data_IF_415396643700
#
_entry.id   IF_415396643700
#
_cell.length_a   1.000
_cell.length_b   1.000
_cell.length_c   1.000
_cell.angle_alpha   90.00
_cell.angle_beta   90.00
_cell.angle_gamma   90.00
#
_symmetry.space_group_name_H-M   'P 1'
#
loop_
_entity.id
_entity.type
_entity.pdbx_description
1 polymer ?
#
# COMPACT_ATOMS: atom_id res chain seq x y z
N UNK A 1 1.25 52.31 -20.97
CA UNK A 1 0.73 51.92 -22.27
C UNK A 1 1.17 51.14 -23.03
N UNK A 2 0.39 50.57 -23.41
CA UNK A 2 -0.89 50.46 -23.24
C UNK A 2 -1.48 48.51 -23.07
N UNK A 3 -2.58 49.00 -22.22
CA UNK A 3 -3.49 47.54 -22.62
C UNK A 3 -3.65 46.99 -23.89
N UNK A 4 -4.05 46.07 -24.22
CA UNK A 4 -4.83 45.16 -25.23
C UNK A 4 -6.24 44.38 -24.94
N UNK A 5 -7.34 44.97 -24.72
CA UNK A 5 -8.56 43.77 -24.28
C UNK A 5 -8.89 43.01 -25.60
N UNK A 6 -9.36 42.25 -25.10
CA UNK A 6 -10.25 40.71 -25.91
C UNK A 6 -11.22 40.54 -24.89
N UNK A 7 -12.49 41.31 -25.57
CA UNK A 7 -13.75 40.90 -25.41
C UNK A 7 -14.37 39.58 -26.11
N UNK A 8 -15.32 38.83 -25.83
CA UNK A 8 -16.17 38.74 -26.13
C UNK A 8 -16.65 37.25 -26.74
N UNK A 9 -16.70 36.16 -26.12
CA UNK A 9 -17.92 34.84 -26.76
C UNK A 9 -19.24 34.91 -25.37
N UNK A 10 -20.59 34.70 -26.25
CA UNK A 10 -21.40 34.21 -25.10
C UNK A 10 -21.44 33.27 -24.72
N UNK A 11 -22.45 33.05 -23.79
CA UNK A 11 -23.12 31.89 -23.28
C UNK A 11 -24.30 31.93 -24.08
N UNK A 12 -25.17 30.44 -24.35
CA UNK A 12 -26.46 29.88 -24.23
C UNK A 12 -26.21 28.98 -24.69
N UNK A 13 -26.55 27.90 -24.31
CA UNK A 13 -27.26 26.67 -24.86
C UNK A 13 -27.88 26.22 -23.52
N UNK A 14 -29.62 26.44 -23.54
CA UNK A 14 -30.53 26.23 -22.80
C UNK A 14 -30.93 24.50 -22.64
N UNK A 15 -31.01 23.97 -21.30
CA UNK A 15 -32.27 22.73 -21.39
C UNK A 15 -33.27 22.45 -22.46
N UNK A 16 -33.54 21.10 -22.78
CA UNK A 16 -34.84 21.24 -23.55
C UNK A 16 -35.41 19.73 -22.83
N UNK A 17 -36.20 20.20 -21.70
CA UNK A 17 -37.04 18.95 -21.31
C UNK A 17 -38.51 18.76 -22.20
N UNK A 18 -38.48 17.15 -22.98
CA UNK A 18 -39.78 17.30 -23.87
C UNK A 18 -40.76 16.09 -22.56
N UNK A 19 -41.41 16.69 -22.52
CA UNK A 19 -42.69 16.04 -21.66
C UNK A 19 -43.86 15.70 -23.27
N UNK A 20 -43.91 14.85 -23.46
CA UNK A 20 -45.02 13.78 -24.00
C UNK A 20 -46.30 13.89 -23.68
N UNK A 21 -47.23 14.85 -23.53
CA UNK A 21 -48.79 14.20 -22.99
C UNK A 21 -49.19 13.16 -23.77
N UNK A 22 -50.37 12.18 -23.25
CA UNK A 22 -50.92 11.99 -23.86
C UNK A 22 -52.41 12.16 -24.32
N UNK A 23 -52.97 12.38 -25.52
CA UNK A 23 -54.16 12.33 -25.90
C UNK A 23 -54.83 11.13 -27.20
N UNK A 24 -56.04 10.90 -26.77
CA UNK A 24 -56.73 9.79 -27.20
C UNK A 24 -57.13 10.38 -28.47
N UNK A 25 -57.22 9.82 -29.52
CA UNK A 25 -57.96 9.99 -30.34
C UNK A 25 -58.33 8.84 -31.62
N UNK A 26 -59.95 8.51 -30.88
CA UNK A 26 -60.68 7.56 -31.65
C UNK A 26 -61.02 8.03 -33.00
N UNK A 27 -60.47 7.23 -33.96
CA UNK A 27 -61.25 7.56 -35.15
C UNK A 27 -61.54 6.05 -35.99
N UNK A 28 -62.90 6.29 -36.25
CA UNK A 28 -63.64 5.34 -36.63
C UNK A 28 -63.22 4.89 -38.23
N UNK A 29 -62.92 3.45 -38.85
CA UNK A 29 -63.26 3.98 -40.01
C UNK A 29 -63.23 2.53 -40.54
N UNK A 30 -64.54 2.45 -41.53
CA UNK A 30 -65.27 1.04 -41.77
C UNK A 30 -64.58 0.84 -43.25
N UNK A 31 -64.71 -0.32 -43.91
CA UNK A 31 -64.85 -0.99 -44.74
C UNK A 31 -64.30 -0.29 -46.24
N UNK A 32 -63.49 -1.00 -46.29
CA UNK A 32 -63.00 -1.47 -48.21
C UNK A 32 -61.55 -1.80 -48.33
N UNK A 33 -61.73 -3.13 -49.08
CA UNK A 33 -60.89 -3.67 -50.24
C UNK A 33 -59.62 -4.51 -49.25
N UNK A 34 -60.03 -5.90 -49.50
CA UNK A 34 -58.59 -7.24 -49.07
C UNK A 34 -57.84 -6.22 -50.22
N UNK A 35 -56.75 -5.70 -50.30
CA UNK A 35 -55.57 -5.69 -51.19
C UNK A 35 -54.49 -6.92 -50.71
N UNK A 36 -54.39 -7.77 -51.19
CA UNK A 36 -53.26 -8.64 -51.33
C UNK A 36 -52.03 -8.57 -51.67
N UNK A 37 -51.56 -8.20 -50.69
CA UNK A 37 -49.83 -8.00 -50.88
C UNK A 37 -49.05 -9.42 -51.20
N UNK A 38 -48.00 -10.05 -51.97
CA UNK A 38 -47.47 -10.50 -52.14
C UNK A 38 -46.37 -11.29 -51.12
N UNK A 39 -46.75 -12.22 -50.18
CA UNK A 39 -45.84 -12.67 -49.15
C UNK A 39 -44.50 -13.36 -49.93
N UNK A 40 -43.77 -12.08 -50.47
CA UNK A 40 -42.31 -12.52 -50.64
C UNK A 40 -41.36 -13.09 -49.16
N UNK A 41 -40.46 -14.05 -49.51
CA UNK A 41 -40.07 -15.05 -48.55
C UNK A 41 -38.69 -14.48 -47.87
N UNK A 42 -39.08 -13.91 -46.82
CA UNK A 42 -37.81 -13.64 -45.65
C UNK A 42 -36.49 -14.67 -45.70
N UNK A 43 -35.73 -15.22 -47.01
CA UNK A 43 -35.37 -16.22 -46.99
C UNK A 43 -33.46 -15.63 -46.92
N UNK A 44 -33.63 -14.40 -47.35
CA UNK A 44 -32.46 -13.51 -48.13
C UNK A 44 -31.40 -12.72 -47.04
N UNK A 45 -32.29 -12.87 -45.59
CA UNK A 45 -31.79 -11.71 -44.35
C UNK A 45 -31.29 -12.59 -43.54
N UNK A 46 -31.51 -14.50 -43.64
CA UNK A 46 -31.27 -15.00 -42.54
C UNK A 46 -29.70 -15.63 -43.22
N UNK A 47 -29.83 -15.75 -44.12
CA UNK A 47 -28.39 -16.39 -44.95
C UNK A 47 -27.39 -15.05 -44.65
N UNK A 48 -27.64 -14.22 -44.91
CA UNK A 48 -27.09 -12.72 -45.26
C UNK A 48 -26.38 -12.86 -43.58
N UNK A 49 -26.86 -13.18 -42.67
CA UNK A 49 -26.18 -12.83 -41.18
C UNK A 49 -25.70 -13.60 -40.56
N UNK A 50 -26.11 -14.98 -40.97
CA UNK A 50 -25.05 -16.33 -40.78
C UNK A 50 -23.84 -16.36 -41.40
N UNK A 51 -23.57 -16.18 -42.47
CA UNK A 51 -22.39 -15.53 -43.51
C UNK A 51 -21.72 -14.63 -42.67
N UNK A 52 -22.23 -13.59 -42.18
CA UNK A 52 -21.05 -12.08 -41.50
C UNK A 52 -20.98 -12.92 -40.14
N UNK A 53 -21.90 -13.72 -39.34
CA UNK A 53 -21.27 -14.68 -38.46
C UNK A 53 -20.47 -15.11 -38.59
N UNK A 54 -19.97 -16.31 -39.32
CA UNK A 54 -19.20 -17.38 -39.60
C UNK A 54 -18.22 -16.58 -40.19
N UNK A 55 -17.93 -15.19 -40.80
CA UNK A 55 -16.86 -14.90 -41.24
C UNK A 55 -15.94 -13.87 -40.05
N UNK A 56 -16.96 -13.81 -39.00
CA UNK A 56 -15.99 -12.89 -37.93
C UNK A 56 -15.81 -13.92 -36.54
N UNK A 57 -16.32 -15.09 -36.14
CA UNK A 57 -15.82 -15.89 -36.19
C UNK A 57 -14.31 -16.44 -36.70
N UNK A 58 -14.85 -16.55 -38.04
CA UNK A 58 -12.88 -17.17 -38.42
C UNK A 58 -11.92 -15.91 -38.30
N UNK A 59 -12.29 -14.49 -38.41
CA UNK A 59 -11.60 -13.08 -38.26
C UNK A 59 -11.16 -13.63 -36.69
N UNK A 60 -12.20 -13.69 -35.66
CA UNK A 60 -11.51 -14.39 -34.07
C UNK A 60 -10.73 -15.26 -34.06
N UNK A 61 -10.84 -16.62 -34.45
CA UNK A 61 -10.15 -17.25 -34.60
C UNK A 61 -8.43 -17.08 -35.19
N UNK A 62 -8.49 -16.28 -36.42
CA UNK A 62 -7.11 -15.94 -37.24
C UNK A 62 -6.32 -15.07 -36.14
N UNK A 63 -7.09 -14.11 -35.22
CA UNK A 63 -6.79 -12.97 -34.42
C UNK A 63 -6.31 -13.79 -32.88
N UNK A 64 -6.67 -14.99 -32.76
CA UNK A 64 -6.52 -15.61 -31.55
C UNK A 64 -5.38 -16.08 -31.74
N UNK A 65 -5.22 -16.86 -33.11
CA UNK A 65 -4.11 -17.88 -33.40
C UNK A 65 -2.40 -17.20 -33.51
N UNK A 66 -3.11 -15.78 -34.00
CA UNK A 66 -1.83 -14.47 -34.40
C UNK A 66 -1.70 -14.01 -33.42
N UNK A 67 -2.72 -13.84 -32.16
CA UNK A 67 -1.59 -13.54 -30.71
C UNK A 67 -1.34 -14.91 -30.07
N UNK A 68 -1.34 -15.96 -30.08
CA UNK A 68 -0.92 -17.12 -29.21
C UNK A 68 0.72 -17.52 -30.05
N UNK A 69 0.53 -16.80 -31.74
CA UNK A 69 2.32 -17.07 -31.75
C UNK A 69 2.80 -15.93 -31.68
N UNK A 70 2.28 -14.63 -31.43
CA UNK A 70 3.28 -13.43 -31.08
C UNK A 70 3.86 -13.84 -29.41
N UNK A 71 2.65 -14.46 -28.59
CA UNK A 71 2.85 -14.36 -27.04
C UNK A 71 4.20 -15.85 -27.19
N UNK A 72 3.43 -16.81 -28.11
CA UNK A 72 5.04 -17.75 -27.62
C UNK A 72 6.12 -17.22 -28.26
N UNK A 73 6.19 -16.47 -29.31
CA UNK A 73 7.19 -15.95 -29.43
C UNK A 73 8.17 -14.65 -28.86
N UNK A 74 7.32 -14.17 -27.75
CA UNK A 74 7.74 -13.26 -26.91
C UNK A 74 8.70 -14.26 -25.97
N UNK A 75 7.98 -15.06 -25.49
CA UNK A 75 7.90 -15.95 -23.95
C UNK A 75 9.33 -16.60 -24.86
N UNK A 76 10.13 -17.41 -26.26
CA UNK A 76 11.04 -17.47 -26.99
C UNK A 76 11.95 -16.67 -26.72
N UNK A 77 11.98 -15.44 -26.73
CA UNK A 77 12.57 -14.16 -26.78
C UNK A 77 13.15 -13.86 -25.30
N UNK A 78 12.09 -13.79 -24.65
CA UNK A 78 12.46 -12.57 -23.21
C UNK A 78 11.94 -13.62 -21.75
N UNK A 79 11.66 -15.20 -21.86
CA UNK A 79 11.38 -15.83 -21.23
C UNK A 79 10.04 -15.88 -20.93
N UNK A 80 9.84 -16.89 -20.07
CA UNK A 80 8.42 -17.34 -20.21
C UNK A 80 7.50 -16.57 -19.05
N UNK A 81 8.17 -15.69 -18.42
CA UNK A 81 7.07 -15.02 -17.42
C UNK A 81 7.16 -13.72 -18.08
N UNK A 82 8.07 -13.41 -19.09
CA UNK A 82 8.21 -11.87 -19.80
C UNK A 82 6.75 -11.78 -19.92
N UNK A 83 5.62 -12.20 -20.95
CA UNK A 83 3.98 -12.23 -20.55
C UNK A 83 3.42 -13.30 -20.17
N UNK A 84 1.99 -12.82 -19.66
CA UNK A 84 1.14 -13.73 -19.00
C UNK A 84 -0.32 -13.40 -19.23
N UNK A 85 -1.41 -14.03 -19.33
CA UNK A 85 -2.58 -13.96 -19.13
C UNK A 85 -3.11 -13.65 -17.55
N UNK A 86 -3.74 -12.32 -17.60
CA UNK A 86 -4.19 -12.45 -15.91
C UNK A 86 -5.04 -13.31 -15.44
N UNK A 87 -6.09 -14.19 -16.59
CA UNK A 87 -6.87 -15.21 -16.05
C UNK A 87 -6.43 -16.15 -15.88
N UNK A 88 -4.91 -16.79 -15.84
CA UNK A 88 -4.52 -17.79 -15.64
C UNK A 88 -4.30 -18.01 -13.88
N UNK A 89 -5.17 -18.89 -13.47
CA UNK A 89 -5.13 -18.98 -11.69
C UNK A 89 -3.97 -18.46 -11.28
N UNK A 90 -2.65 -18.02 -11.99
CA UNK A 90 -1.71 -17.08 -10.83
C UNK A 90 -2.23 -15.56 -10.82
N UNK A 91 -3.15 -15.82 -9.92
CA UNK A 91 -3.18 -14.75 -9.23
C UNK A 91 -2.03 -14.75 -7.83
N UNK A 92 -1.21 -13.61 -8.03
CA UNK A 92 0.35 -14.23 -7.16
C UNK A 92 -0.59 -13.84 -5.66
N UNK A 93 -1.15 -14.75 -5.01
CA UNK A 93 -0.79 -13.89 -3.59
C UNK A 93 0.52 -13.56 -3.43
N UNK A 94 0.15 -12.22 -3.00
CA UNK A 94 1.18 -11.51 -2.81
C UNK A 94 2.13 -12.02 -1.34
N UNK A 95 2.89 -12.45 -1.31
CA UNK A 95 3.82 -12.80 -0.09
C UNK A 95 4.12 -11.48 0.72
N UNK A 96 4.32 -11.22 1.90
CA UNK A 96 4.53 -10.32 2.27
C UNK A 96 5.74 -10.72 3.86
N UNK A 97 6.14 -9.71 4.00
CA UNK A 97 6.42 -9.59 5.98
C UNK A 97 5.78 -9.06 6.85
N UNK A 98 5.16 -9.35 7.52
CA UNK A 98 4.52 -8.90 8.49
C UNK A 98 5.42 -7.92 9.23
N UNK A 99 3.92 -7.09 9.55
CA UNK A 99 5.03 -6.02 10.30
C UNK A 99 4.92 -6.32 12.19
N UNK A 100 4.28 -7.41 12.53
CA UNK A 100 4.44 -7.85 14.24
C UNK A 100 3.49 -7.21 14.84
N UNK A 101 2.20 -6.62 13.75
CA UNK A 101 0.98 -5.77 14.65
C UNK A 101 -0.35 -6.08 13.45
N UNK A 102 -0.96 -6.75 13.83
CA UNK A 102 -2.41 -6.85 13.25
C UNK A 102 -2.95 -6.00 12.49
N UNK A 103 -3.21 -5.11 13.11
CA UNK A 103 -3.97 -3.44 12.83
C UNK A 103 -3.33 -2.75 12.00
N UNK A 104 -1.90 -3.61 11.90
CA UNK A 104 -0.88 -2.78 10.71
C UNK A 104 -0.81 -3.39 9.54
N UNK A 105 -1.19 -4.42 9.86
CA UNK A 105 -1.23 -6.27 8.57
C UNK A 105 -2.23 -6.06 8.26
N UNK A 106 -3.63 -5.53 9.07
CA UNK A 106 -4.55 -5.63 8.15
C UNK A 106 -5.26 -4.00 7.53
N UNK A 107 -4.61 -2.53 7.79
CA UNK A 107 -4.22 -1.80 7.13
C UNK A 107 -3.79 -1.80 5.80
N UNK A 108 -2.49 -2.78 5.98
CA UNK A 108 -1.99 -2.63 4.48
C UNK A 108 -2.88 -3.90 3.87
N UNK A 109 -3.59 -4.47 4.26
CA UNK A 109 -4.45 -4.96 3.55
C UNK A 109 -4.42 -6.67 2.79
N UNK A 110 -3.44 -6.96 2.40
CA UNK A 110 -1.97 -7.81 2.32
C UNK A 110 -1.72 -9.19 3.67
N UNK A 111 -1.95 -8.15 4.66
CA UNK A 111 -0.83 -9.00 5.78
C UNK A 111 0.61 -8.66 6.33
N UNK A 112 1.17 -7.64 5.67
CA UNK A 112 2.33 -7.09 5.79
C UNK A 112 2.96 -6.57 4.49
N UNK A 113 3.99 -6.19 5.15
CA UNK A 113 4.75 -5.05 3.61
C UNK A 113 5.13 -6.23 2.63
N UNK A 114 4.17 -6.14 1.14
CA UNK A 114 4.80 -6.71 0.39
C UNK A 114 6.02 -6.90 -0.13
N UNK A 115 6.57 -8.16 -0.49
CA UNK A 115 7.76 -8.63 -1.10
C UNK A 115 7.66 -8.17 -2.33
N UNK A 116 9.11 -7.90 -2.87
CA UNK A 116 9.02 -7.35 -4.39
C UNK A 116 8.73 -5.76 -4.58
N UNK A 117 8.42 -5.10 -3.36
CA UNK A 117 8.39 -3.88 -3.43
C UNK A 117 8.74 -2.85 -3.13
N UNK A 118 9.19 -1.77 -2.96
CA UNK A 118 9.20 -0.28 -2.52
C UNK A 118 7.93 -0.02 -1.91
N UNK A 119 8.30 0.69 -0.44
CA UNK A 119 7.30 1.10 1.15
C UNK A 119 8.41 2.20 1.49
N UNK A 120 7.63 3.74 1.38
CA UNK A 120 7.69 4.35 1.90
C UNK A 120 7.02 4.58 3.14
N UNK A 121 7.59 4.69 4.23
CA UNK A 121 7.45 4.92 5.93
C UNK A 121 7.47 6.13 6.23
N UNK A 122 6.71 7.49 6.13
CA UNK A 122 6.70 8.67 6.58
C UNK A 122 6.07 9.15 7.68
N UNK A 123 6.55 9.99 8.29
CA UNK A 123 5.78 11.37 9.33
C UNK A 123 6.98 12.21 10.22
N UNK A 124 6.48 12.82 11.20
CA UNK A 124 6.84 13.31 12.20
C UNK A 124 7.94 12.65 12.66
N UNK A 125 9.06 13.67 13.22
CA UNK A 125 9.99 13.26 14.45
C UNK A 125 9.21 11.91 15.34
N UNK A 126 9.98 11.30 15.86
CA UNK A 126 9.54 10.26 17.05
C UNK A 126 7.76 9.95 17.02
N UNK A 127 7.43 10.10 15.72
CA UNK A 127 6.49 8.78 15.44
C UNK A 127 6.51 7.56 15.45
N UNK A 128 7.79 7.27 15.57
CA UNK A 128 7.68 5.51 15.44
C UNK A 128 8.35 5.12 14.25
N UNK A 129 8.93 5.97 13.31
CA UNK A 129 8.71 5.36 12.35
C UNK A 129 9.99 4.07 12.15
N UNK A 130 11.12 4.54 12.63
CA UNK A 130 12.54 3.73 13.27
C UNK A 130 11.87 2.37 13.81
N UNK A 131 10.76 2.50 14.86
CA UNK A 131 10.26 1.43 15.77
C UNK A 131 9.22 0.31 14.75
N UNK A 132 8.96 0.76 13.95
CA UNK A 132 7.69 -0.07 12.72
C UNK A 132 8.87 -0.61 11.68
N UNK A 133 10.08 -0.51 11.58
CA UNK A 133 10.70 -0.77 10.25
C UNK A 133 11.55 -1.87 11.30
N UNK A 134 12.47 -1.80 12.15
CA UNK A 134 12.78 -2.64 13.00
C UNK A 134 11.98 -3.94 13.71
N UNK A 135 11.16 -3.18 13.95
CA UNK A 135 9.61 -4.40 14.08
C UNK A 135 9.78 -5.72 12.79
N UNK A 136 9.68 -4.99 11.32
CA UNK A 136 9.74 -6.02 10.56
C UNK A 136 11.11 -6.40 10.24
N UNK A 137 12.01 -6.16 10.54
CA UNK A 137 12.63 -6.53 10.35
C UNK A 137 12.94 -8.04 11.35
N UNK A 138 12.58 -7.89 12.68
CA UNK A 138 12.47 -8.80 13.40
C UNK A 138 11.79 -9.95 13.19
N UNK A 139 10.13 -9.84 12.60
CA UNK A 139 9.45 -10.16 11.85
C UNK A 139 10.39 -11.03 10.72
N UNK A 140 10.62 -10.63 9.72
CA UNK A 140 11.94 -11.27 8.97
C UNK A 140 12.70 -12.13 9.55
N UNK A 141 13.54 -11.92 10.26
CA UNK A 141 14.56 -12.94 10.99
C UNK A 141 13.68 -13.87 11.73
N UNK A 142 12.52 -13.69 12.47
CA UNK A 142 11.96 -14.84 13.08
C UNK A 142 11.37 -16.00 12.25
N UNK A 143 11.74 -15.76 10.98
CA UNK A 143 11.13 -16.45 9.52
C UNK A 143 12.13 -16.98 8.58
N UNK A 144 13.51 -17.19 9.43
CA UNK A 144 14.63 -17.04 8.66
C UNK A 144 15.29 -16.32 7.82
N UNK A 145 14.43 -15.15 7.37
CA UNK A 145 15.09 -14.12 6.16
C UNK A 145 16.07 -13.45 6.73
N UNK A 146 16.83 -12.75 5.82
CA UNK A 146 18.20 -11.87 6.32
C UNK A 146 17.43 -10.38 6.08
N UNK A 147 18.20 -9.34 6.45
CA UNK A 147 17.48 -8.12 6.78
C UNK A 147 18.96 -7.11 6.54
N UNK A 148 19.10 -5.96 5.87
CA UNK A 148 19.99 -4.95 6.20
C UNK A 148 19.41 -3.58 6.91
N UNK A 149 19.90 -3.25 7.26
CA UNK A 149 19.88 -1.60 7.76
C UNK A 149 20.87 -0.58 7.40
N UNK A 150 20.81 0.55 6.54
CA UNK A 150 20.86 1.38 6.28
C UNK A 150 20.60 2.66 7.21
N UNK A 151 21.47 3.03 7.75
CA UNK A 151 21.57 4.02 8.75
C UNK A 151 22.07 5.01 8.44
N UNK A 152 21.55 6.24 7.61
CA UNK A 152 22.08 7.23 7.68
C UNK A 152 21.72 8.20 7.73
N UNK A 153 20.86 8.12 9.54
CA UNK A 153 21.35 9.20 10.36
C UNK A 153 22.25 9.10 11.30
N UNK A 154 22.89 8.06 10.85
CA UNK A 154 24.00 7.55 12.42
C UNK A 154 23.21 6.95 13.61
N UNK A 155 21.81 6.86 13.73
CA UNK A 155 21.18 6.69 15.29
C UNK A 155 20.67 5.78 15.55
N UNK A 156 20.81 4.62 14.83
CA UNK A 156 20.65 3.09 15.54
C UNK A 156 21.05 3.20 16.40
N UNK A 157 19.86 2.67 17.80
CA UNK A 157 20.38 2.13 18.65
C UNK A 157 20.32 0.81 19.01
N UNK A 158 20.96 -0.52 19.14
CA UNK A 158 21.34 -1.81 19.29
C UNK A 158 20.79 -2.23 20.49
N UNK A 159 20.83 -1.42 21.34
CA UNK A 159 19.85 -2.27 22.56
C UNK A 159 18.28 -2.08 22.52
N UNK A 160 18.05 -0.89 21.94
CA UNK A 160 16.65 -0.71 21.43
C UNK A 160 15.97 -2.02 19.94
N UNK A 161 16.98 -1.64 19.27
CA UNK A 161 16.70 -3.12 18.22
C UNK A 161 16.47 -4.39 18.78
N UNK A 162 17.25 -4.81 19.41
CA UNK A 162 17.06 -6.00 20.47
C UNK A 162 16.48 -6.68 20.89
N UNK A 163 15.62 -5.30 22.20
CA UNK A 163 14.31 -5.04 23.05
C UNK A 163 13.26 -5.26 22.11
N UNK A 164 13.23 -5.13 20.47
CA UNK A 164 12.39 -5.04 19.95
C UNK A 164 12.67 -6.11 19.24
N UNK A 165 13.00 -7.53 19.18
CA UNK A 165 13.08 -8.25 19.14
C UNK A 165 14.17 -8.71 17.64
N UNK A 166 15.19 -7.77 17.26
CA UNK A 166 15.97 -8.05 16.02
C UNK A 166 17.01 -8.69 17.10
N UNK A 167 17.46 -9.62 16.17
CA UNK A 167 18.99 -10.11 16.20
C UNK A 167 19.98 -9.66 15.35
N UNK A 168 20.58 -9.27 16.20
CA UNK A 168 21.91 -7.87 15.73
C UNK A 168 22.95 -8.79 15.43
N UNK A 169 23.02 -10.11 15.59
CA UNK A 169 24.34 -11.02 14.79
C UNK A 169 24.31 -11.25 13.61
N UNK A 170 22.67 -11.52 13.20
CA UNK A 170 22.41 -11.74 11.62
C UNK A 170 21.89 -10.33 11.39
N UNK A 171 21.80 -9.28 11.96
CA UNK A 171 21.65 -8.13 11.18
C UNK A 171 22.93 -7.46 10.33
N UNK A 172 22.40 -7.29 9.03
CA UNK A 172 23.65 -6.29 8.29
C UNK A 172 23.57 -4.71 7.95
N UNK A 173 24.22 -4.02 9.16
CA UNK A 173 24.30 -2.16 9.26
C UNK A 173 25.17 -2.30 8.14
N UNK A 174 24.93 -0.84 7.50
CA UNK A 174 25.98 0.01 6.66
C UNK A 174 25.58 1.58 7.38
N UNK A 175 26.82 2.10 7.39
CA UNK A 175 26.47 3.55 7.64
C UNK A 175 27.10 5.09 6.39
N UNK A 176 26.75 4.81 5.37
CA UNK A 176 27.25 5.07 4.36
C UNK A 176 27.38 6.99 4.33
N UNK A 177 28.68 7.11 3.93
CA UNK A 177 29.03 8.42 3.84
C UNK A 177 27.81 9.72 3.18
N UNK A 178 27.40 8.72 1.75
CA UNK A 178 26.62 9.92 0.63
C UNK A 178 25.43 9.02 0.68
N UNK A 179 24.56 9.82 0.04
CA UNK A 179 23.21 9.27 -0.67
C UNK A 179 23.41 8.08 -1.69
N UNK A 180 24.54 8.43 -2.61
CA UNK A 180 25.51 7.90 -3.68
C UNK A 180 25.27 6.29 -3.19
N UNK A 181 26.36 6.66 -2.12
CA UNK A 181 27.18 5.12 -1.44
C UNK A 181 25.50 4.36 -0.72
N UNK A 182 24.87 5.34 -0.44
CA UNK A 182 23.44 4.53 0.37
C UNK A 182 22.87 3.46 -0.68
N UNK A 183 22.89 4.17 -1.86
CA UNK A 183 22.02 4.00 -2.74
C UNK A 183 22.54 2.66 -3.42
N UNK A 184 23.49 2.68 -3.94
CA UNK A 184 25.00 1.54 -4.51
C UNK A 184 24.80 0.40 -3.44
N UNK A 185 24.99 0.86 -2.25
CA UNK A 185 24.64 -0.31 -1.65
C UNK A 185 23.28 -1.38 -1.39
N UNK A 186 22.55 -0.53 -1.09
CA UNK A 186 21.42 -0.50 -1.23
C UNK A 186 21.09 -1.58 -2.55
N UNK A 187 21.58 -1.37 -3.59
CA UNK A 187 21.74 -2.05 -5.31
C UNK A 187 22.42 -3.01 -5.16
N UNK A 188 23.52 -3.19 -4.22
CA UNK A 188 24.41 -4.48 -4.56
C UNK A 188 23.52 -5.16 -3.63
N UNK A 189 22.90 -5.06 -2.12
CA UNK A 189 22.64 -6.08 -1.80
C UNK A 189 21.08 -6.57 -2.18
N UNK A 190 20.51 -5.89 -3.00
CA UNK A 190 19.24 -6.57 -3.76
C UNK A 190 19.62 -7.19 -5.25
N UNK A 191 20.79 -7.16 -5.52
CA UNK A 191 21.26 -7.79 -6.93
C UNK A 191 21.87 -9.34 -6.13
N UNK A 192 22.09 -9.24 -5.02
CA UNK A 192 22.52 -10.35 -4.24
C UNK A 192 21.44 -11.62 -4.79
N UNK A 193 19.99 -11.18 -4.23
CA UNK A 193 19.07 -11.92 -3.94
C UNK A 193 18.89 -12.58 -2.92
N UNK A 194 19.49 -12.48 -1.90
CA UNK A 194 19.61 -12.83 -0.75
C UNK A 194 19.03 -12.36 0.69
N UNK A 195 18.47 -11.40 0.42
CA UNK A 195 18.19 -10.27 0.93
C UNK A 195 16.69 -9.87 1.39
N UNK A 196 15.94 -10.36 1.99
CA UNK A 196 14.35 -10.26 2.28
C UNK A 196 13.91 -8.65 2.57
N UNK A 197 14.49 -8.01 3.51
CA UNK A 197 14.40 -7.17 3.72
C UNK A 197 15.66 -5.74 3.81
N UNK A 198 15.46 -4.85 3.32
CA UNK A 198 16.39 -3.58 3.38
C UNK A 198 15.70 -1.79 4.42
N UNK A 199 16.18 -1.55 4.97
CA UNK A 199 15.60 -0.74 5.57
C UNK A 199 16.73 0.35 5.11
N UNK A 200 16.58 1.61 4.42
CA UNK A 200 16.64 3.20 4.29
C UNK A 200 16.64 3.81 5.46
N UNK A 201 17.36 4.23 6.50
CA UNK A 201 16.68 5.30 7.28
C UNK A 201 17.33 6.43 7.80
N UNK A 202 17.75 7.96 7.17
CA UNK A 202 16.03 7.92 6.06
C UNK A 202 16.40 8.85 5.27
N UNK A 203 15.80 9.36 3.94
CA UNK A 203 15.71 9.54 2.90
C UNK A 203 16.28 10.74 2.79
N UNK A 204 15.80 11.95 4.16
CA UNK A 204 15.41 13.19 4.34
C UNK A 204 17.17 13.78 4.71
N UNK A 205 17.73 12.42 5.36
CA UNK A 205 19.58 12.62 5.72
C UNK A 205 20.64 12.15 4.49
N UNK A 206 19.94 11.94 3.37
CA UNK A 206 20.55 11.72 1.92
C UNK A 206 21.35 12.56 1.55
N UNK A 207 22.75 13.00 2.06
CA UNK A 207 23.62 14.38 1.11
C UNK A 207 24.27 13.57 0.18
N UNK A 208 23.94 14.27 -1.16
CA UNK A 208 24.68 13.53 -2.40
C UNK A 208 26.75 13.95 -2.05
N UNK A 209 27.19 13.83 -2.94
CA UNK A 209 28.24 14.24 -3.07
C UNK A 209 28.76 14.96 -3.51
N UNK A 210 28.28 16.11 -4.04
CA UNK A 210 28.20 17.13 -4.98
C UNK A 210 28.11 18.19 -3.55
N UNK A 211 27.30 17.76 -2.77
CA UNK A 211 26.91 18.05 -1.25
C UNK A 211 27.97 18.52 -0.07
N UNK A 212 28.55 17.31 -0.23
CA UNK A 212 29.79 16.81 0.50
C UNK A 212 31.04 17.51 -0.10
N UNK A 213 31.51 17.47 -1.08
CA UNK A 213 32.54 18.17 -1.86
C UNK A 213 32.44 19.82 -2.08
N UNK A 214 31.31 20.69 -1.49
CA UNK A 214 31.02 21.75 -1.83
C UNK A 214 31.42 22.41 -0.76
N UNK A 215 31.48 23.65 -0.64
CA UNK A 215 31.00 24.93 0.67
C UNK A 215 29.78 24.72 1.47
N UNK A 216 29.94 25.33 2.75
CA UNK A 216 28.81 25.10 3.30
C UNK A 216 27.89 26.02 3.19
N UNK A 217 26.81 26.71 2.52
CA UNK A 217 25.76 27.60 2.21
C UNK A 217 25.90 27.08 0.40
N UNK A 218 26.74 26.66 -0.01
CA UNK A 218 26.51 25.93 -1.75
C UNK A 218 24.72 25.96 -1.87
N UNK A 219 24.04 26.11 -2.88
CA UNK A 219 22.89 25.96 -3.28
C UNK A 219 23.14 24.49 -4.76
N UNK A 220 22.40 23.26 -4.36
CA UNK A 220 22.52 22.39 -4.52
C UNK A 220 21.55 22.07 -4.90
N UNK A 221 20.79 22.63 -5.04
CA UNK A 221 19.28 22.51 -5.65
C UNK A 221 18.53 21.57 -6.67
N UNK A 222 18.35 20.58 -6.03
CA UNK A 222 17.45 19.51 -6.65
C UNK A 222 18.52 18.11 -6.73
N UNK A 223 19.77 18.73 -6.45
CA UNK A 223 20.69 16.75 -6.02
C UNK A 223 20.27 16.09 -5.75
N UNK A 224 19.66 16.11 -4.23
CA UNK A 224 18.88 15.00 -3.93
C UNK A 224 17.72 13.95 -4.78
N UNK A 225 17.11 14.69 -5.37
CA UNK A 225 15.95 14.70 -6.03
C UNK A 225 15.77 14.00 -7.80
N UNK A 226 16.98 13.95 -8.10
CA UNK A 226 17.80 13.73 -9.30
C UNK A 226 18.36 12.46 -8.95
N UNK A 227 19.01 12.49 -7.91
CA UNK A 227 19.70 11.03 -7.17
C UNK A 227 18.62 9.89 -6.91
N UNK A 228 17.45 10.47 -6.24
CA UNK A 228 16.39 9.88 -5.79
C UNK A 228 15.91 8.81 -7.03
N UNK A 229 15.68 9.93 -8.29
CA UNK A 229 15.06 9.88 -9.37
C UNK A 229 15.57 8.39 -10.18
N UNK A 230 17.06 8.59 -10.26
CA UNK A 230 17.83 7.73 -11.17
C UNK A 230 17.73 6.54 -10.32
N UNK A 231 17.72 6.55 -8.91
CA UNK A 231 18.07 5.12 -8.14
C UNK A 231 16.86 4.78 -7.94
N UNK A 232 15.30 5.31 -8.22
CA UNK A 232 14.03 4.46 -8.51
C UNK A 232 13.97 3.95 -9.37
N UNK A 233 14.32 4.54 -10.67
CA UNK A 233 14.10 3.58 -11.75
C UNK A 233 15.13 2.65 -12.67
N UNK A 234 16.18 2.24 -11.42
CA UNK A 234 17.01 1.02 -11.42
C UNK A 234 16.36 0.25 -10.01
N UNK A 235 16.34 0.80 -8.93
CA UNK A 235 16.20 -0.58 -7.97
C UNK A 235 14.33 -0.86 -7.96
N UNK A 236 13.54 -0.17 -8.75
CA UNK A 236 12.26 -0.78 -8.82
C UNK A 236 12.32 -2.18 -9.47
N UNK A 237 13.08 -2.33 -10.86
CA UNK A 237 12.86 -3.53 -11.79
C UNK A 237 13.86 -5.13 -10.49
N UNK A 238 14.74 -4.37 -10.38
CA UNK A 238 15.83 -5.35 -9.29
C UNK A 238 14.68 -5.51 -7.94
N UNK A 239 14.33 -4.63 -7.30
CA UNK A 239 13.65 -5.40 -6.25
C UNK A 239 12.42 -6.02 -6.31
N UNK A 240 11.68 -6.16 -7.22
CA UNK A 240 10.67 -6.86 -7.81
C UNK A 240 11.00 -8.46 -8.43
N UNK A 241 12.26 -8.46 -8.97
CA UNK A 241 12.90 -9.70 -9.20
C UNK A 241 13.41 -10.19 -7.91
N UNK A 242 14.16 -9.65 -7.29
CA UNK A 242 15.13 -10.49 -5.91
C UNK A 242 13.87 -10.55 -4.75
N UNK A 243 12.33 -10.26 -4.94
CA UNK A 243 11.33 -10.34 -4.18
C UNK A 243 11.44 -9.81 -2.71
N UNK A 244 12.94 -8.69 -2.33
CA UNK A 244 12.93 -8.09 -1.30
C UNK A 244 11.94 -6.78 -1.12
N UNK A 245 11.62 -6.79 0.17
CA UNK A 245 11.10 -5.56 1.05
C UNK A 245 11.89 -4.13 0.91
N UNK A 246 11.51 -3.54 0.26
CA UNK A 246 13.00 -2.30 0.15
C UNK A 246 12.18 -1.16 1.12
N UNK A 247 12.29 -1.12 2.24
CA UNK A 247 11.84 0.19 2.98
C UNK A 247 12.45 1.32 3.69
N UNK A 248 11.96 2.79 2.47
CA UNK A 248 12.92 4.02 3.08
C UNK A 248 11.81 4.49 4.01
N UNK A 249 12.38 5.40 4.76
CA UNK A 249 11.53 5.93 6.25
C UNK A 249 12.32 7.58 5.78
N UNK A 250 11.48 8.55 5.65
CA UNK A 250 11.54 9.74 5.17
C UNK A 250 10.14 10.80 6.98
N UNK A 251 11.48 12.03 6.39
CA UNK A 251 10.48 12.96 7.40
C UNK A 251 9.42 13.53 6.74
N UNK A 252 8.83 14.39 7.65
CA UNK A 252 7.76 15.37 6.63
C UNK A 252 8.47 16.58 6.57
N UNK A 253 8.53 17.70 5.67
CA UNK A 253 8.70 19.14 5.60
C UNK A 253 7.85 19.44 4.93
N UNK A 254 7.36 21.32 5.40
CA UNK A 254 6.30 22.02 5.28
C UNK A 254 6.77 22.96 3.72
N UNK A 255 6.27 22.96 2.87
CA UNK A 255 6.56 23.80 1.50
C UNK A 255 6.23 25.45 2.09
N UNK A 256 7.23 26.31 1.62
CA UNK A 256 6.80 27.55 2.10
C UNK A 256 5.70 28.27 1.23
N UNK A 257 4.88 28.85 1.49
CA UNK A 257 4.16 29.90 0.02
C UNK A 257 2.68 29.24 -0.31
N UNK A 258 2.44 27.96 0.41
CA UNK A 258 1.20 27.16 -0.14
C UNK A 258 0.43 27.91 1.50
N UNK A 259 -1.06 28.74 0.53
CA UNK A 259 -1.90 29.08 1.37
C UNK A 259 -3.11 28.02 0.97
N UNK A 260 -3.08 27.35 0.42
CA UNK A 260 -4.49 26.30 0.09
C UNK A 260 -3.91 25.20 -0.09
N UNK A 261 -4.38 23.87 0.40
CA UNK A 261 -4.17 22.93 0.65
C UNK A 261 -3.23 22.44 1.50
N UNK A 262 -2.57 21.00 1.64
CA UNK A 262 -1.44 20.20 2.49
C UNK A 262 -0.50 21.04 2.05
N UNK A 263 0.46 21.78 2.70
CA UNK A 263 1.62 22.00 2.82
C UNK A 263 2.28 21.19 2.50
N UNK A 264 2.05 19.78 3.49
CA UNK A 264 3.38 18.70 3.57
C UNK A 264 3.82 18.40 2.42
N UNK A 265 5.43 18.06 2.69
CA UNK A 265 6.11 17.08 1.66
C UNK A 265 7.13 16.57 2.23
N UNK A 266 7.39 14.92 1.29
CA UNK A 266 8.54 14.52 2.05
C UNK A 266 9.66 15.08 1.11
N UNK A 267 11.25 15.39 1.59
CA UNK A 267 12.11 15.40 0.79
C UNK A 267 12.51 14.07 -0.02
N UNK A 268 13.47 14.25 -1.39
CA UNK A 268 13.94 12.92 -1.83
C UNK A 268 13.06 13.11 -3.71
N UNK A 269 12.42 14.34 -3.30
CA UNK A 269 11.44 15.02 -4.33
C UNK A 269 10.50 14.08 -4.91
N UNK A 270 9.99 13.57 -6.17
CA UNK A 270 8.73 13.08 -6.70
C UNK A 270 8.89 11.92 -6.76
N UNK A 271 9.88 11.17 -6.64
CA UNK A 271 10.29 9.81 -7.58
C UNK A 271 9.91 8.49 -6.55
N UNK A 272 10.52 8.89 -5.26
CA UNK A 272 9.96 7.51 -3.98
C UNK A 272 7.96 7.68 -4.32
N UNK A 273 7.80 8.72 -4.38
CA UNK A 273 6.43 8.93 -4.08
C UNK A 273 5.61 8.24 -5.26
N UNK A 274 6.19 8.28 -6.61
CA UNK A 274 5.24 7.57 -7.34
C UNK A 274 5.59 6.22 -7.53
N UNK A 275 7.26 6.02 -7.07
CA UNK A 275 7.99 4.17 -7.12
C UNK A 275 6.87 3.42 -5.66
N UNK A 276 7.44 4.01 -5.17
CA UNK A 276 6.64 3.09 -3.88
C UNK A 276 5.21 2.77 -3.82
N UNK A 277 5.14 0.93 -4.13
CA UNK A 277 3.57 0.17 -3.94
C UNK A 277 2.83 0.91 -3.26
N UNK A 278 3.18 0.86 -1.63
CA UNK A 278 2.77 1.42 -0.11
C UNK A 278 3.35 2.46 0.19
N UNK A 279 2.56 3.87 0.34
CA UNK A 279 2.65 4.64 1.19
C UNK A 279 2.16 4.79 2.49
N UNK A 280 2.92 4.74 3.54
CA UNK A 280 2.76 4.68 5.31
C UNK A 280 2.90 6.02 5.84
N UNK A 281 1.76 6.91 6.10
CA UNK A 281 1.86 7.91 7.26
C UNK A 281 1.85 7.80 8.45
N UNK A 282 2.15 8.11 9.50
CA UNK A 282 3.04 7.61 10.53
C UNK A 282 2.85 8.89 11.46
N UNK A 283 2.14 8.70 12.57
CA UNK A 283 1.60 10.13 13.38
C UNK A 283 1.48 9.82 15.02
N UNK A 284 1.88 9.97 15.98
CA UNK A 284 1.56 10.01 17.37
C UNK A 284 0.82 11.39 17.34
N UNK A 285 -0.43 10.79 17.77
CA UNK A 285 -1.80 11.17 18.43
C UNK A 285 -2.07 11.39 19.77
N UNK A 286 -1.34 11.05 20.82
CA UNK A 286 -1.52 10.85 22.28
C UNK A 286 -0.33 10.57 22.95
N UNK A 287 0.19 10.85 24.16
CA UNK A 287 1.14 9.90 25.44
C UNK A 287 0.03 9.01 25.94
N UNK A 288 0.86 7.89 26.27
CA UNK A 288 0.46 6.97 27.76
C UNK A 288 1.00 7.02 28.53
N UNK A 289 0.40 7.47 29.82
CA UNK A 289 1.07 7.39 31.56
C UNK A 289 0.18 6.05 31.99
N UNK A 290 1.31 5.69 33.03
CA UNK A 290 0.67 5.07 34.04
C UNK A 290 0.70 6.01 34.88
N UNK A 291 -0.20 5.01 36.00
CA UNK A 291 -1.01 5.93 37.34
C UNK A 291 0.08 6.54 38.23
N UNK A 292 1.16 6.48 38.25
CA UNK A 292 2.08 7.96 38.70
C UNK A 292 2.28 9.05 37.69
N UNK A 293 1.75 8.94 36.65
CA UNK A 293 1.63 10.06 35.47
C UNK A 293 3.35 9.92 34.60
N UNK A 294 4.16 9.25 34.58
CA UNK A 294 4.82 8.85 33.90
C UNK A 294 4.79 8.39 32.65
N UNK A 295 5.13 9.26 31.52
CA UNK A 295 4.83 8.28 30.01
C UNK A 295 5.64 7.38 29.89
N UNK A 296 4.45 6.48 29.75
CA UNK A 296 5.30 5.03 29.43
C UNK A 296 5.47 4.68 27.86
N UNK A 297 4.66 5.47 26.74
CA UNK A 297 4.60 5.18 25.56
C UNK A 297 3.68 6.18 24.84
N UNK A 298 3.27 6.19 23.76
CA UNK A 298 2.54 6.53 22.67
C UNK A 298 1.82 6.14 21.80
N UNK A 299 0.40 6.58 22.24
CA UNK A 299 -0.35 6.34 21.17
C UNK A 299 -0.40 7.02 19.66
N UNK A 300 -0.47 5.70 18.63
CA UNK A 300 0.33 6.13 17.48
C UNK A 300 -0.68 5.75 16.14
N UNK A 301 -0.90 6.73 15.31
CA UNK A 301 -1.64 6.03 14.56
C UNK A 301 -1.11 6.37 12.74
N UNK A 302 -1.47 5.36 11.91
CA UNK A 302 -0.84 5.13 10.56
C UNK A 302 -2.44 5.30 9.64
N UNK A 303 -1.60 5.84 8.60
CA UNK A 303 -3.05 5.75 7.04
C UNK A 303 -2.12 5.27 6.07
N UNK A 304 -2.79 4.77 5.84
CA UNK A 304 -2.03 3.81 3.95
C UNK A 304 -2.38 5.25 2.83
N UNK A 305 -1.82 5.80 2.90
CA UNK A 305 -1.95 7.19 1.86
C UNK A 305 -1.78 6.87 0.23
N UNK A 306 -1.27 5.49 -0.15
CA UNK A 306 -0.88 4.42 -1.23
C UNK A 306 -1.06 3.18 -0.95
N UNK A 307 -1.71 2.65 -2.11
CA UNK A 307 -1.34 1.02 -1.86
C UNK A 307 -1.58 1.11 -3.69
N UNK A 308 -1.07 -0.38 -3.81
CA UNK A 308 -0.68 -0.81 -5.13
C UNK A 308 -1.52 -2.20 -4.90
N UNK A 309 -1.33 -3.11 -4.08
CA UNK A 309 -1.96 -4.84 -3.77
C UNK A 309 -3.13 -4.62 -2.84
N UNK A 310 -3.71 -3.20 -1.98
CA UNK A 310 -4.75 -3.25 -1.79
C UNK A 310 -5.46 -2.09 -1.72
N UNK A 311 -7.24 -2.02 -1.62
CA UNK A 311 -7.59 -0.64 -0.91
C UNK A 311 -6.59 0.26 -0.25
N UNK A 312 -6.12 1.35 -0.90
CA UNK A 312 -5.85 2.47 -0.27
C UNK A 312 -6.51 3.10 0.82
N UNK A 313 -5.99 4.47 1.46
CA UNK A 313 -7.30 4.66 2.56
C UNK A 313 -7.31 4.37 3.83
N UNK A 314 -6.61 3.55 4.08
CA UNK A 314 -7.04 2.18 5.79
C UNK A 314 -6.12 3.18 6.79
N UNK A 315 -6.55 2.99 7.99
CA UNK A 315 -6.42 3.77 9.15
C UNK A 315 -5.88 2.80 10.00
N UNK A 316 -5.17 2.33 10.81
CA UNK A 316 -4.82 1.56 12.39
C UNK A 316 -4.61 2.26 13.26
N UNK A 317 -4.79 2.40 14.70
CA UNK A 317 -4.56 3.21 16.26
C UNK A 317 -4.16 2.07 16.67
N UNK A 318 -2.26 2.31 17.48
CA UNK A 318 -1.78 1.28 18.42
C UNK A 318 -1.19 1.80 19.21
N UNK A 319 -0.64 1.54 20.00
CA UNK A 319 0.52 1.39 21.48
C UNK A 319 1.80 1.32 20.73
N UNK A 320 2.98 2.11 20.94
CA UNK A 320 3.77 2.02 21.02
C UNK A 320 4.74 2.51 22.47
N UNK A 321 4.96 1.92 23.14
CA UNK A 321 5.31 1.40 24.15
C UNK A 321 7.14 1.49 24.77
N UNK A 322 7.94 2.22 25.44
CA UNK A 322 9.01 3.05 25.05
C UNK A 322 10.08 1.66 25.59
N UNK A 323 9.34 0.61 26.35
CA UNK A 323 10.48 -0.62 26.72
C UNK A 323 10.54 -1.79 25.84
N UNK A 324 9.19 -1.65 25.25
CA UNK A 324 8.80 -3.02 24.46
C UNK A 324 8.55 -3.00 22.37
N UNK A 325 8.14 -1.80 22.64
CA UNK A 325 8.11 -1.55 20.85
C UNK A 325 6.21 -1.14 21.12
N UNK A 326 5.65 -1.43 19.99
CA UNK A 326 4.51 -2.28 19.22
C UNK A 326 4.03 -3.00 19.99
N UNK A 327 2.87 -2.60 20.76
CA UNK A 327 2.02 -3.26 21.44
C UNK A 327 1.32 -4.82 21.00
N UNK A 328 1.92 -6.00 20.90
CA UNK A 328 0.94 -6.80 20.20
C UNK A 328 -0.40 -7.19 21.00
N UNK A 329 -0.13 -7.12 22.34
CA UNK A 329 -1.38 -7.87 22.93
C UNK A 329 -2.27 -6.50 23.38
N UNK A 330 -2.16 -5.13 23.03
CA UNK A 330 -2.98 -3.84 22.76
C UNK A 330 -3.49 -4.22 21.84
N UNK A 331 -3.04 -4.24 20.51
CA UNK A 331 -3.78 -4.59 19.32
C UNK A 331 -4.50 -5.66 18.82
N UNK A 332 -4.04 -7.04 19.88
CA UNK A 332 -4.84 -8.09 19.37
C UNK A 332 -6.38 -7.73 20.52
N UNK A 333 -6.24 -7.14 21.60
CA UNK A 333 -7.25 -6.62 22.46
C UNK A 333 -8.07 -6.39 21.53
N UNK A 334 -7.56 -4.72 20.86
CA UNK A 334 -8.45 -3.73 20.48
C UNK A 334 -9.42 -4.67 18.81
N UNK A 335 -7.99 -5.37 18.43
CA UNK A 335 -9.33 -6.60 17.33
C UNK A 335 -10.01 -7.66 17.94
N UNK A 336 -9.47 -8.38 19.12
CA UNK A 336 -10.81 -9.15 19.32
C UNK A 336 -12.17 -8.33 20.13
N UNK A 337 -11.94 -7.45 20.51
CA UNK A 337 -12.88 -6.56 20.55
C UNK A 337 -14.23 -5.77 19.68
N UNK A 338 -13.68 -5.63 18.41
CA UNK A 338 -14.09 -4.85 17.29
C UNK A 338 -14.77 -6.64 16.76
N UNK A 339 -14.37 -7.21 16.80
CA UNK A 339 -14.64 -8.68 16.21
C UNK A 339 -15.69 -9.23 17.08
N UNK A 340 -15.78 -8.76 18.33
CA UNK A 340 -16.49 -9.73 19.41
C UNK A 340 -16.06 -10.57 19.87
N UNK A 341 -15.24 -11.05 19.74
CA UNK A 341 -14.75 -12.54 20.38
C UNK A 341 -14.13 -11.82 21.58
N UNK A 342 -13.56 -10.97 22.47
CA UNK A 342 -14.01 -10.30 23.49
C UNK A 342 -14.83 -9.38 23.50
N UNK A 343 -15.49 -9.63 24.90
CA UNK A 343 -16.46 -8.83 24.94
C UNK A 343 -16.29 -7.91 26.19
N UNK A 344 -16.54 -6.39 25.97
CA UNK A 344 -16.92 -5.26 26.92
C UNK A 344 -17.82 -5.08 28.08
N UNK A 345 -18.01 -5.27 29.30
CA UNK A 345 -19.32 -4.99 29.75
C UNK A 345 -18.99 -3.53 30.95
N UNK A 346 -19.11 -2.37 31.14
CA UNK A 346 -18.73 -1.69 31.67
C UNK A 346 -16.90 -1.69 31.55
N UNK A 347 -16.53 -1.30 32.30
CA UNK A 347 -14.79 -1.41 32.87
C UNK A 347 -14.43 -3.14 32.79
N UNK A 348 -15.50 -4.24 32.48
CA UNK A 348 -14.70 -6.00 32.71
C UNK A 348 -15.18 -6.49 31.42
N UNK A 349 -13.81 -7.14 30.87
CA UNK A 349 -13.25 -7.71 29.92
C UNK A 349 -13.69 -9.26 30.28
N UNK A 350 -14.45 -9.75 29.24
CA UNK A 350 -14.52 -11.67 29.22
C UNK A 350 -14.20 -11.84 27.77
N UNK A 351 -14.40 -13.33 27.95
CA UNK A 351 -13.91 -14.04 26.66
C UNK A 351 -14.82 -15.26 27.34
N UNK A 352 -15.32 -16.20 26.04
CA UNK A 352 -15.83 -17.31 26.82
C UNK A 352 -16.99 -17.26 27.78
N UNK A 353 -17.79 -16.28 28.25
CA UNK A 353 -18.37 -16.04 29.44
C UNK A 353 -17.81 -15.99 30.43
N UNK A 354 -15.90 -16.25 30.40
CA UNK A 354 -15.37 -16.11 32.09
C UNK A 354 -14.79 -14.39 32.02
N UNK A 355 -14.47 -13.93 33.14
CA UNK A 355 -13.67 -13.05 33.44
C UNK A 355 -12.66 -12.63 33.02
N UNK A 356 -11.94 -11.94 32.44
CA UNK A 356 -11.10 -11.49 32.13
C UNK A 356 -9.98 -10.76 33.13
N UNK A 357 -10.50 -9.40 33.07
CA UNK A 357 -10.36 -8.55 34.05
C UNK A 357 -10.37 -7.12 33.46
N UNK A 358 -10.23 -6.11 34.85
CA UNK A 358 -11.50 -4.58 34.91
C UNK A 358 -9.93 -3.98 34.32
N UNK A 359 -10.42 -3.15 33.58
CA UNK A 359 -9.59 -2.13 32.63
C UNK A 359 -8.84 -2.76 31.48
N UNK A 360 -8.50 -1.91 30.61
CA UNK A 360 -7.82 -2.36 29.25
C UNK A 360 -6.37 -2.65 29.59
N UNK A 361 -5.45 -2.28 30.28
CA UNK A 361 -4.46 -2.34 31.32
C UNK A 361 -3.82 -3.78 31.92
N UNK A 362 -5.11 -3.56 32.59
CA UNK A 362 -5.26 -5.40 33.63
C UNK A 362 -5.17 -6.12 32.43
N UNK A 363 -6.27 -6.01 31.50
CA UNK A 363 -6.50 -7.43 30.27
C UNK A 363 -5.27 -7.46 29.32
N UNK A 364 -4.15 -6.28 28.79
CA UNK A 364 -3.36 -6.40 28.51
C UNK A 364 -2.38 -7.44 29.13
N UNK A 365 -2.21 -6.89 30.66
CA UNK A 365 -0.96 -7.93 31.57
C UNK A 365 -1.38 -9.22 31.46
N UNK A 366 -2.54 -9.12 31.59
CA UNK A 366 -3.57 -10.82 31.72
C UNK A 366 -2.92 -11.80 30.22
N UNK A 367 -3.25 -11.20 29.14
CA UNK A 367 -2.78 -11.41 28.01
C UNK A 367 -1.09 -11.71 27.79
N UNK A 368 -0.31 -10.69 28.57
CA UNK A 368 0.79 -11.11 28.73
C UNK A 368 1.72 -12.24 29.28
N UNK A 369 0.52 -12.31 30.26
CA UNK A 369 1.10 -13.37 31.03
C UNK A 369 0.72 -14.81 30.72
N UNK A 370 -0.24 -15.33 29.82
CA UNK A 370 -1.20 -16.57 29.80
C UNK A 370 -0.82 -16.41 27.96
N UNK A 371 0.28 -17.31 27.53
CA UNK A 371 0.58 -17.39 26.37
C UNK A 371 -0.47 -18.29 25.34
N UNK A 372 -0.80 -19.34 26.06
CA UNK A 372 -1.86 -20.27 26.04
C UNK A 372 -3.52 -18.86 25.19
N UNK A 373 -4.14 -18.38 26.09
CA UNK A 373 -4.87 -17.36 26.10
C UNK A 373 -4.76 -16.62 25.02
N UNK A 374 -3.57 -15.92 25.19
CA UNK A 374 -2.98 -15.04 23.90
C UNK A 374 -3.06 -15.62 22.54
N UNK A 375 -2.33 -16.97 22.09
CA UNK A 375 -2.47 -17.49 21.13
C UNK A 375 -4.00 -18.17 20.71
N UNK A 376 -4.92 -18.52 21.63
CA UNK A 376 -6.33 -18.56 21.19
C UNK A 376 -6.82 -17.45 20.58
N UNK A 377 -6.55 -16.39 21.22
CA UNK A 377 -7.53 -15.22 20.96
C UNK A 377 -6.89 -14.94 19.32
N UNK A 378 -5.39 -14.85 19.28
CA UNK A 378 -5.02 -14.56 18.31
C UNK A 378 -5.40 -15.56 16.78
N UNK A 379 -5.49 -16.32 17.22
CA UNK A 379 -5.92 -17.67 16.14
C UNK A 379 -7.66 -17.09 15.81
N UNK A 380 -8.58 -17.13 16.52
CA UNK A 380 -9.79 -17.11 16.03
C UNK A 380 -9.39 -14.92 15.53
N UNK A 381 -8.74 -14.77 15.94
CA UNK A 381 -8.72 -12.74 15.41
C UNK A 381 -8.12 -12.98 13.97
N UNK A 382 -7.08 -13.94 13.42
CA UNK A 382 -6.74 -14.49 11.99
C UNK A 382 -7.89 -15.26 11.81
N UNK A 383 -8.60 -16.08 12.30
CA UNK A 383 -9.00 -16.63 10.87
C UNK A 383 -10.73 -15.64 10.60
N UNK A 384 -11.14 -14.79 11.62
CA UNK A 384 -11.91 -14.06 11.37
C UNK A 384 -11.51 -13.04 10.26
N UNK A 385 -10.15 -12.46 10.31
CA UNK A 385 -9.73 -11.75 9.25
C UNK A 385 -9.82 -12.21 7.78
N UNK A 386 -9.29 -13.14 7.96
CA UNK A 386 -9.80 -13.94 6.58
C UNK A 386 -10.66 -14.58 6.06
N UNK A 387 -11.58 -15.03 6.69
CA UNK A 387 -13.16 -14.94 6.69
C UNK A 387 -13.83 -13.03 5.76
N UNK A 388 -13.10 -12.34 6.50
CA UNK A 388 -13.31 -11.04 5.67
C UNK A 388 -12.93 -10.43 4.61
N UNK A 389 -11.42 -11.55 3.69
CA UNK A 389 -11.11 -11.01 2.95
C UNK A 389 -11.64 -11.88 1.56
N UNK A 390 -12.01 -12.94 1.76
CA UNK A 390 -13.19 -13.77 0.93
C UNK A 390 -14.46 -13.56 0.73
N UNK A 391 -15.35 -12.37 1.79
CA UNK A 391 -16.29 -12.02 0.98
C UNK A 391 -16.19 -10.26 0.80
#
# INVERSE_FOLDING_TARGET
>A
MPAIFWTGIPANFAQGYFLFGRTSFFLRWSSLGRIRLPTQPHKHMAAKASSEESANEKLQEARKRNLDLAISHIQKEFGESAIMRLGDDRCVDVDVIPTGNLLIDRALGVGGFPCGRIVEVFGPESSGKTTLTLTAIAQAQKRGGLAAFIDVEHALDPQYARKLGVNMDDLLISQPSSGEEALQICEALVRSNAIDVIVLDSVAALVTKQELDGEIGDSTVGAQARLMSAAMRKLTALISKARTVCIFTNQIREKIGVMFGNPETTPGGRALKFFASVRVDIRRIGQIKATDGTVTGNRTKIKIVKNKVAPPFTEAEFDIMFNEGISSTGSLLDLALEMEIVQKRGSWFSYNGTQLAQGRDAAKELLRGDAALYEEIEAKVKEGLEAKKKK
#
